data_IF_297165502518
#
_entry.id   IF_297165502518
#
_cell.length_a   1.000
_cell.length_b   1.000
_cell.length_c   1.000
_cell.angle_alpha   90.00
_cell.angle_beta   90.00
_cell.angle_gamma   90.00
#
_symmetry.space_group_name_H-M   'P 1'
#
loop_
_entity.id
_entity.type
_entity.pdbx_description
1 polymer ?
#
# COMPACT_ATOMS: atom_id res chain seq x y z
N UNK A 1 2.99 -7.62 2.83
CA UNK A 1 4.44 -7.03 2.56
C UNK A 1 4.32 -5.81 2.02
N UNK A 2 5.66 -4.83 2.82
CA UNK A 2 5.08 -3.61 2.75
C UNK A 2 5.79 -2.65 1.71
N UNK A 3 5.01 -2.24 1.21
CA UNK A 3 5.24 -1.36 -0.41
C UNK A 3 6.44 -0.19 0.47
N UNK A 4 6.93 0.68 -0.79
CA UNK A 4 7.65 2.18 -0.05
C UNK A 4 7.13 3.00 -1.55
N UNK A 5 7.05 4.15 -0.90
CA UNK A 5 7.25 5.44 -2.04
C UNK A 5 8.64 6.29 -1.89
N UNK A 6 9.41 5.36 -1.13
CA UNK A 6 10.81 5.79 -1.29
C UNK A 6 11.56 6.62 -2.39
N UNK A 7 11.45 5.68 -4.14
CA UNK A 7 11.95 5.76 -4.67
C UNK A 7 11.12 7.47 -5.34
N UNK A 8 10.07 7.19 -5.36
CA UNK A 8 9.18 9.03 -5.04
C UNK A 8 9.84 9.88 -4.98
N UNK A 9 9.90 10.22 -3.70
CA UNK A 9 10.03 10.71 -2.52
C UNK A 9 11.80 11.28 -2.48
N UNK A 10 12.27 10.41 -2.93
CA UNK A 10 14.26 10.49 -3.83
C UNK A 10 14.14 11.32 -4.71
N UNK A 11 13.87 10.96 -5.30
CA UNK A 11 13.57 11.34 -6.86
C UNK A 11 13.21 13.06 -6.66
N UNK A 12 11.87 13.24 -5.86
CA UNK A 12 11.43 15.36 -5.65
C UNK A 12 12.34 15.45 -4.94
N UNK A 13 13.56 15.13 -4.15
CA UNK A 13 14.76 15.59 -3.48
C UNK A 13 15.90 15.92 -4.82
N UNK A 14 15.63 15.18 -5.83
CA UNK A 14 17.30 15.19 -6.58
C UNK A 14 18.03 14.28 -6.07
N UNK A 15 17.81 13.59 -5.10
CA UNK A 15 18.61 12.58 -4.50
C UNK A 15 19.04 11.05 -5.36
N UNK A 16 20.43 10.77 -5.49
CA UNK A 16 20.15 8.88 -6.03
C UNK A 16 20.20 8.31 -4.78
N UNK A 17 20.09 6.83 -5.01
CA UNK A 17 19.90 5.79 -4.60
C UNK A 17 21.52 5.93 -3.41
N UNK A 18 22.91 6.20 -4.26
CA UNK A 18 24.06 6.01 -3.39
C UNK A 18 23.86 7.42 -2.02
N UNK A 19 23.41 8.74 -3.06
CA UNK A 19 23.06 9.85 -2.05
C UNK A 19 22.36 9.81 -0.69
N UNK A 20 21.13 9.06 -0.52
CA UNK A 20 20.30 8.63 0.42
C UNK A 20 20.72 7.36 1.03
N UNK A 21 21.28 6.40 0.68
CA UNK A 21 22.01 5.47 1.34
C UNK A 21 23.28 6.14 2.56
N UNK A 22 23.94 6.94 1.75
CA UNK A 22 25.08 7.69 2.75
C UNK A 22 24.55 8.46 3.93
N UNK A 23 23.33 8.94 3.61
CA UNK A 23 22.77 9.93 4.52
C UNK A 23 21.85 9.05 5.38
N UNK A 24 21.38 7.51 5.09
CA UNK A 24 20.84 7.02 5.85
C UNK A 24 21.74 6.03 6.85
N UNK A 25 22.88 5.53 6.37
CA UNK A 25 24.24 4.80 7.14
C UNK A 25 24.05 3.65 6.78
N UNK A 26 23.04 2.98 5.24
CA UNK A 26 23.21 1.81 4.60
C UNK A 26 23.55 1.63 3.70
N UNK A 27 23.85 0.25 2.76
CA UNK A 27 24.66 0.39 1.58
C UNK A 27 23.11 0.13 0.43
N UNK A 28 23.73 0.90 -0.55
CA UNK A 28 23.34 1.46 -1.74
C UNK A 28 22.32 0.12 -2.17
N UNK A 29 22.48 -0.95 -1.88
CA UNK A 29 22.02 -2.32 -1.99
C UNK A 29 20.68 -1.84 -1.17
N UNK A 30 20.88 -2.10 0.14
CA UNK A 30 19.53 -1.35 1.25
C UNK A 30 18.37 -0.73 0.43
N UNK A 31 18.96 0.11 0.07
CA UNK A 31 18.07 0.93 -0.88
C UNK A 31 17.10 0.81 -1.89
N UNK A 32 18.05 0.38 -2.42
CA UNK A 32 17.39 -0.24 -3.81
C UNK A 32 16.02 -1.79 -3.50
N UNK A 33 17.05 -2.86 -2.56
CA UNK A 33 15.62 -3.49 -1.97
C UNK A 33 14.32 -2.57 -1.07
N UNK A 34 14.59 -1.62 -0.22
CA UNK A 34 13.68 -1.26 0.29
C UNK A 34 12.75 -0.96 -0.75
N UNK A 35 13.30 0.36 -1.95
CA UNK A 35 12.34 0.62 -2.87
C UNK A 35 11.26 0.11 -3.79
N UNK A 36 12.10 -1.16 -3.60
CA UNK A 36 10.98 -2.34 -4.23
C UNK A 36 9.89 -3.45 -3.38
N UNK A 37 10.47 -3.05 -2.03
CA UNK A 37 9.40 -3.72 -1.32
C UNK A 37 10.05 -5.25 -1.11
N UNK A 38 11.22 -5.50 -1.23
CA UNK A 38 11.86 -6.56 -1.03
C UNK A 38 12.27 -7.10 0.32
N UNK A 39 12.23 -5.89 1.08
CA UNK A 39 12.65 -6.16 2.16
C UNK A 39 12.00 -4.99 3.43
N UNK A 40 11.13 -5.56 4.46
CA UNK A 40 11.00 -4.86 5.50
C UNK A 40 12.03 -4.04 6.32
N UNK A 41 12.04 -2.32 6.21
CA UNK A 41 13.31 -2.12 7.19
C UNK A 41 12.84 -2.18 8.47
N UNK A 42 14.11 -1.75 9.09
CA UNK A 42 14.12 -1.75 10.87
C UNK A 42 13.25 -0.25 10.95
N UNK A 43 12.76 -0.01 12.27
CA UNK A 43 12.12 1.48 12.92
C UNK A 43 12.94 2.29 12.58
N UNK A 44 14.80 2.18 13.00
CA UNK A 44 15.54 3.04 12.76
C UNK A 44 15.82 3.29 11.49
N UNK A 45 15.61 2.56 10.84
CA UNK A 45 15.98 2.88 9.59
C UNK A 45 14.54 3.65 8.99
N UNK A 46 13.51 2.90 9.18
CA UNK A 46 12.39 3.58 8.92
C UNK A 46 12.09 5.33 9.01
N UNK A 47 12.47 5.52 10.27
CA UNK A 47 12.78 7.17 11.35
C UNK A 47 13.50 7.97 10.60
N UNK A 48 15.13 7.51 10.40
CA UNK A 48 15.77 8.06 9.27
C UNK A 48 15.47 8.46 7.82
N UNK A 49 15.03 7.79 7.33
CA UNK A 49 14.40 8.03 5.93
C UNK A 49 13.31 9.00 6.24
N UNK A 50 12.40 8.74 6.93
CA UNK A 50 11.22 9.45 7.25
C UNK A 50 11.84 11.25 7.31
N UNK A 51 12.95 11.41 8.54
CA UNK A 51 13.67 12.59 8.64
C UNK A 51 14.34 13.06 7.27
N UNK A 52 15.07 12.44 6.74
CA UNK A 52 15.84 12.71 5.40
C UNK A 52 14.82 13.29 4.18
N UNK A 53 13.97 12.43 4.03
CA UNK A 53 12.90 12.69 2.90
C UNK A 53 11.88 13.63 3.47
N UNK A 54 11.69 14.19 4.69
CA UNK A 54 10.87 15.36 5.34
C UNK A 54 9.14 14.79 4.81
N UNK A 55 8.67 13.41 5.10
CA UNK A 55 7.59 12.77 5.12
C UNK A 55 7.39 11.80 6.74
N UNK A 56 5.85 11.57 6.79
CA UNK A 56 6.19 10.72 7.92
C UNK A 56 6.24 9.19 7.50
N UNK A 57 6.32 8.41 7.96
CA UNK A 57 6.10 7.10 7.61
C UNK A 57 5.25 6.36 7.11
N UNK A 58 4.34 6.74 7.44
CA UNK A 58 2.85 6.22 6.74
C UNK A 58 2.81 6.16 5.15
N UNK A 59 3.17 7.85 4.75
CA UNK A 59 3.36 8.27 3.61
C UNK A 59 4.53 7.15 2.97
N UNK A 60 5.54 6.85 3.46
CA UNK A 60 6.89 6.49 3.19
C UNK A 60 5.93 4.61 2.72
N UNK A 61 6.28 4.12 3.38
CA UNK A 61 5.59 2.93 3.78
C UNK A 61 4.32 2.46 4.15
N UNK A 62 3.72 1.77 3.40
CA UNK A 62 2.43 1.11 3.22
C UNK A 62 2.26 -0.03 2.86
N UNK A 63 1.56 -0.70 3.35
CA UNK A 63 0.27 -2.28 3.16
C UNK A 63 -0.28 -1.46 1.76
N UNK A 64 -0.63 -2.92 0.88
CA UNK A 64 -1.22 -2.48 -0.84
C UNK A 64 -2.88 -3.58 -0.04
N UNK A 65 -3.82 -3.08 -0.48
CA UNK A 65 -4.78 -3.79 -0.49
C UNK A 65 -5.09 -4.61 -0.96
N UNK A 66 -5.40 -6.23 -1.07
CA UNK A 66 -6.07 -7.05 -2.28
C UNK A 66 -7.14 -7.18 -2.66
N UNK A 67 -7.72 -5.50 -2.63
CA UNK A 67 -9.12 -5.76 -3.13
C UNK A 67 -9.30 -6.23 -4.61
N UNK A 68 -8.39 -6.58 -5.38
CA UNK A 68 -8.76 -6.67 -7.04
C UNK A 68 -8.89 -8.15 -7.17
N UNK A 69 -7.57 -9.14 -5.95
CA UNK A 69 -7.92 -10.30 -6.27
C UNK A 69 -9.22 -10.88 -5.48
N UNK A 70 -9.97 -10.39 -4.13
CA UNK A 70 -10.52 -10.70 -3.46
C UNK A 70 -11.95 -10.63 -4.32
N UNK A 71 -12.08 -9.41 -5.35
CA UNK A 71 -13.18 -9.15 -6.37
C UNK A 71 -13.08 -9.96 -7.45
N UNK A 72 -11.90 -10.46 -7.99
CA UNK A 72 -11.84 -11.12 -9.35
C UNK A 72 -12.84 -12.47 -9.12
N UNK A 73 -13.03 -13.08 -9.80
CA UNK A 73 -14.28 -14.52 -10.16
C UNK A 73 -15.44 -14.00 -9.39
N UNK A 74 -15.55 -12.93 -8.61
CA UNK A 74 -16.83 -13.37 -8.08
C UNK A 74 -18.20 -12.78 -8.79
N UNK A 75 -19.35 -13.09 -8.80
CA UNK A 75 -20.82 -13.07 -9.73
C UNK A 75 -21.19 -11.72 -9.22
N UNK A 76 -21.46 -10.88 -9.87
CA UNK A 76 -22.34 -10.07 -10.29
C UNK A 76 -22.92 -9.54 -8.78
N UNK A 77 -24.12 -10.61 -8.94
CA UNK A 77 -24.95 -10.22 -8.30
C UNK A 77 -24.16 -10.48 -6.16
N UNK A 78 -23.46 -11.17 -6.32
CA UNK A 78 -22.19 -10.58 -4.92
C UNK A 78 -21.89 -9.12 -5.08
N UNK A 79 -20.86 -8.80 -5.74
CA UNK A 79 -20.55 -7.36 -6.21
C UNK A 79 -21.58 -6.99 -5.80
N UNK A 80 -22.47 -6.72 -6.29
CA UNK A 80 -23.95 -5.34 -6.06
C UNK A 80 -24.09 -5.23 -4.23
N UNK A 81 -24.27 -6.76 -3.64
CA UNK A 81 -24.55 -7.09 -2.52
C UNK A 81 -23.41 -6.24 -1.58
N UNK A 82 -21.91 -6.31 -1.87
CA UNK A 82 -20.61 -5.67 -1.27
C UNK A 82 -21.06 -3.95 -1.71
N UNK A 83 -21.65 -3.43 -2.86
CA UNK A 83 -21.04 -2.42 -3.14
C UNK A 83 -22.40 -1.69 -2.39
N UNK A 84 -23.71 -2.32 -2.13
CA UNK A 84 -24.91 -1.68 -1.64
C UNK A 84 -24.35 -1.91 0.01
N UNK A 85 -24.07 -2.62 0.72
CA UNK A 85 -22.92 -2.55 2.13
C UNK A 85 -21.80 -1.32 1.95
N UNK A 86 -21.19 -1.22 1.18
CA UNK A 86 -20.11 -0.43 1.24
C UNK A 86 -20.38 1.23 1.54
N UNK A 87 -21.86 1.10 0.46
CA UNK A 87 -22.66 2.54 -0.11
C UNK A 87 -22.30 2.86 -0.97
N UNK A 88 -21.24 2.17 -1.86
CA UNK A 88 -20.72 2.21 -3.38
C UNK A 88 -21.81 2.17 -4.43
N UNK A 89 -21.91 2.54 -5.68
CA UNK A 89 -22.09 2.23 -6.74
C UNK A 89 -21.67 1.31 -7.36
N UNK A 90 -22.34 0.23 -7.86
CA UNK A 90 -21.78 -1.16 -8.83
C UNK A 90 -20.66 -0.40 -9.54
N UNK A 91 -20.62 0.60 -11.07
CA UNK A 91 -19.72 1.00 -11.31
C UNK A 91 -18.04 1.43 -10.44
N UNK A 92 -18.23 2.26 -9.43
CA UNK A 92 -17.64 2.32 -8.72
C UNK A 92 -16.56 1.26 -7.66
N UNK A 93 -17.69 0.22 -7.17
CA UNK A 93 -16.67 -0.85 -6.92
C UNK A 93 -16.27 -1.90 -8.05
N UNK A 94 -16.41 -1.88 -9.41
CA UNK A 94 -16.00 -2.39 -10.41
C UNK A 94 -14.94 -1.96 -10.96
N UNK A 95 -14.81 -0.58 -10.55
CA UNK A 95 -13.74 0.18 -11.40
C UNK A 95 -12.32 0.01 -9.93
N UNK A 96 -12.26 -0.65 -9.45
CA UNK A 96 -11.77 -1.17 -8.18
C UNK A 96 -10.65 -2.26 -8.73
N UNK A 97 -11.55 -2.74 -9.28
CA UNK A 97 -10.96 -4.23 -9.99
C UNK A 97 -9.79 -4.02 -11.13
N UNK A 98 -10.02 -2.97 -11.41
CA UNK A 98 -8.97 -2.93 -12.49
C UNK A 98 -8.00 -1.32 -12.33
N UNK A 99 -8.08 -0.87 -11.29
CA UNK A 99 -6.83 0.27 -10.94
C UNK A 99 -5.75 -0.32 -9.83
N UNK A 100 -4.84 -0.17 -10.60
CA UNK A 100 -3.37 -0.62 -9.91
C UNK A 100 -3.39 -0.29 -8.53
N UNK A 101 -2.66 -1.73 -7.49
CA UNK A 101 -3.19 -1.29 -6.11
C UNK A 101 -2.21 -0.43 -5.34
N UNK A 102 -1.80 0.25 -6.26
CA UNK A 102 -0.37 1.58 -5.65
C UNK A 102 -1.89 3.04 -5.92
N UNK A 103 -2.24 2.59 -7.10
CA UNK A 103 -3.44 3.82 -7.58
C UNK A 103 -4.60 3.80 -5.99
N UNK A 104 -5.04 2.57 -5.77
CA UNK A 104 -6.05 1.91 -4.27
C UNK A 104 -5.88 2.82 -3.52
N UNK A 105 -4.44 2.49 -2.76
CA UNK A 105 -3.89 3.54 -1.66
C UNK A 105 -3.93 4.73 -1.74
N UNK A 106 -3.61 5.33 -2.72
CA UNK A 106 -4.02 6.58 -2.54
C UNK A 106 -5.20 7.25 -3.11
N UNK A 107 -6.26 6.94 -3.75
CA UNK A 107 -7.84 7.32 -4.57
C UNK A 107 -8.33 6.38 -3.07
N UNK A 108 -8.44 5.69 -1.64
CA UNK A 108 -9.22 5.38 -0.74
C UNK A 108 -8.61 5.39 0.60
N UNK A 109 -9.46 6.30 1.22
CA UNK A 109 -9.36 6.30 2.20
C UNK A 109 -9.35 5.11 3.34
N UNK A 110 -8.98 5.41 4.77
CA UNK A 110 -9.24 3.87 5.57
C UNK A 110 -10.55 4.01 5.87
N UNK A 111 -11.62 4.53 5.94
CA UNK A 111 -13.32 4.55 6.31
C UNK A 111 -13.66 3.99 5.08
N UNK A 112 -13.21 4.24 3.68
CA UNK A 112 -14.25 3.56 2.74
C UNK A 112 -13.18 1.69 2.70
N UNK A 113 -12.13 1.94 2.93
CA UNK A 113 -11.86 -0.05 2.95
C UNK A 113 -12.56 -0.55 4.43
N UNK A 114 -12.69 -0.06 5.08
CA UNK A 114 -13.60 -0.59 6.45
C UNK A 114 -15.11 -0.94 5.85
N UNK A 115 -15.13 -0.14 4.98
CA UNK A 115 -17.01 -0.39 4.39
C UNK A 115 -16.68 -1.65 3.80
N UNK A 116 -16.35 -1.52 2.74
CA UNK A 116 -15.23 -2.91 2.12
C UNK A 116 -15.64 -4.28 2.53
N UNK A 117 -14.83 -3.92 3.85
CA UNK A 117 -14.03 -4.94 4.58
C UNK A 117 -15.62 -5.35 5.12
N UNK A 118 -16.39 -4.80 5.72
CA UNK A 118 -18.24 -5.10 6.20
C UNK A 118 -18.72 -5.52 5.18
N UNK A 119 -19.16 -5.18 3.55
CA UNK A 119 -19.51 -5.82 2.82
C UNK A 119 -18.79 -6.94 2.57
N UNK A 120 -17.78 -7.57 2.24
CA UNK A 120 -17.35 -8.71 1.82
C UNK A 120 -17.22 -9.18 3.44
N UNK A 121 -17.81 -9.19 4.11
CA UNK A 121 -17.74 -10.00 5.07
C UNK A 121 -16.47 -10.54 6.49
N UNK A 122 -15.42 -9.45 6.08
CA UNK A 122 -14.24 -9.78 6.42
C UNK A 122 -13.90 -8.66 7.69
N UNK A 123 -12.76 -8.65 8.51
CA UNK A 123 -11.82 -7.93 8.90
C UNK A 123 -11.10 -7.12 8.24
N UNK A 124 -11.16 -5.72 8.63
CA UNK A 124 -10.16 -4.43 7.47
C UNK A 124 -8.82 -5.04 7.39
N UNK A 125 -8.27 -5.90 8.35
CA UNK A 125 -6.67 -6.98 7.99
C UNK A 125 -6.86 -7.66 7.00
N UNK A 126 -8.24 -8.43 6.72
CA UNK A 126 -7.99 -9.57 5.73
C UNK A 126 -7.93 -8.63 4.15
N UNK A 127 -8.25 -7.68 4.26
CA UNK A 127 -7.74 -6.74 2.77
C UNK A 127 -6.75 -6.34 2.28
N UNK A 128 -5.41 -7.21 3.55
CA UNK A 128 -4.10 -7.09 2.80
C UNK A 128 -3.77 -7.89 3.08
N UNK A 129 -2.51 -8.25 2.07
CA UNK A 129 -2.05 -9.68 2.11
C UNK A 129 -1.13 -9.86 3.45
N UNK A 130 -1.55 -11.31 4.10
CA UNK A 130 -0.41 -11.97 5.17
C UNK A 130 0.74 -12.24 4.79
N UNK A 131 1.96 -11.78 6.20
CA UNK A 131 2.89 -12.06 5.85
C UNK A 131 2.86 -13.65 6.12
N UNK A 132 4.09 -14.40 5.13
CA UNK A 132 3.97 -15.65 5.72
C UNK A 132 4.37 -16.13 7.20
N UNK A 133 3.89 -16.92 8.16
CA UNK A 133 4.65 -17.17 8.93
C UNK A 133 5.40 -18.18 8.80
N UNK A 134 6.97 -17.76 9.39
CA UNK A 134 7.86 -18.83 9.25
C UNK A 134 8.53 -19.76 10.61
#
# INVERSE_FOLDING_TARGET
MISSRIRQFREEMDLSQIELAKLVGVSRQTIYYLERGSYNPSLTISFKISEILKKPIHEIFYQEPIIKDILEGKPLSEIREIAEVAGLNLEQLASLSKIDEEELTSSFNDILLVKIAMGLGMEFEDLFEKEAEN
#
